data_IF_670074234924
#
_entry.id   IF_670074234924
#
_cell.length_a   1.000
_cell.length_b   1.000
_cell.length_c   1.000
_cell.angle_alpha   90.00
_cell.angle_beta   90.00
_cell.angle_gamma   90.00
#
_symmetry.space_group_name_H-M   'P 1'
#
loop_
_entity.id
_entity.type
_entity.pdbx_description
1 polymer ?
#
# COMPACT_ATOMS: atom_id res chain seq x y z
N UNK A 1 0.91 -60.78 -39.51
CA UNK A 1 1.60 -60.19 -38.53
C UNK A 1 1.45 -59.33 -38.40
N UNK A 2 0.81 -58.34 -37.55
CA UNK A 2 0.83 -56.81 -37.40
C UNK A 2 2.10 -56.38 -36.66
N UNK A 3 2.38 -55.45 -37.19
CA UNK A 3 3.27 -54.51 -36.55
C UNK A 3 3.13 -54.07 -34.97
N UNK A 4 3.32 -54.16 -34.15
CA UNK A 4 3.89 -53.28 -33.01
C UNK A 4 4.06 -51.84 -32.73
N UNK A 5 3.51 -50.87 -32.26
CA UNK A 5 3.79 -49.40 -32.54
C UNK A 5 5.40 -49.27 -31.56
N UNK A 6 6.00 -48.34 -32.10
CA UNK A 6 7.37 -48.52 -31.41
C UNK A 6 6.85 -47.26 -30.59
N UNK A 7 7.25 -47.40 -29.62
CA UNK A 7 7.30 -46.02 -28.15
C UNK A 7 7.36 -44.74 -28.64
N UNK A 8 7.17 -44.08 -28.50
CA UNK A 8 7.24 -42.41 -28.96
C UNK A 8 8.18 -42.20 -27.85
N UNK A 9 9.09 -41.44 -27.40
CA UNK A 9 10.06 -40.95 -26.71
C UNK A 9 9.50 -39.74 -26.28
N UNK A 10 8.50 -39.46 -25.15
CA UNK A 10 8.20 -38.09 -24.85
C UNK A 10 9.53 -37.59 -24.23
N UNK A 11 10.31 -37.16 -24.46
CA UNK A 11 11.46 -36.54 -24.33
C UNK A 11 10.53 -35.35 -22.91
N UNK A 12 11.14 -35.48 -21.74
CA UNK A 12 10.91 -34.66 -20.53
C UNK A 12 10.84 -33.17 -21.23
N UNK A 13 9.84 -32.31 -21.42
CA UNK A 13 10.11 -31.00 -22.03
C UNK A 13 9.41 -30.22 -20.32
N UNK A 14 11.23 -29.77 -20.07
CA UNK A 14 11.34 -28.56 -20.03
C UNK A 14 9.88 -28.08 -18.78
N UNK A 15 10.27 -27.95 -17.44
CA UNK A 15 8.64 -27.68 -16.59
C UNK A 15 8.62 -26.60 -17.04
N UNK A 16 7.50 -26.55 -17.82
CA UNK A 16 6.85 -24.92 -18.47
C UNK A 16 5.62 -24.56 -16.96
N UNK A 17 5.96 -23.75 -15.98
CA UNK A 17 5.50 -23.59 -14.92
C UNK A 17 4.16 -23.02 -15.47
N UNK A 18 2.93 -23.15 -15.00
CA UNK A 18 1.90 -22.82 -14.78
C UNK A 18 1.81 -21.39 -14.95
N UNK A 19 2.48 -20.69 -14.09
CA UNK A 19 2.40 -19.21 -13.47
C UNK A 19 3.22 -18.74 -14.48
N UNK A 20 3.96 -18.92 -15.56
CA UNK A 20 4.62 -18.10 -16.98
C UNK A 20 3.24 -18.02 -17.54
N UNK A 21 1.87 -17.72 -17.50
CA UNK A 21 0.93 -17.52 -18.46
C UNK A 21 0.25 -15.92 -17.41
N UNK A 22 0.77 -16.00 -16.48
CA UNK A 22 0.37 -14.89 -15.46
C UNK A 22 1.42 -14.64 -14.48
N UNK A 23 2.90 -13.98 -14.93
CA UNK A 23 3.79 -13.30 -14.43
C UNK A 23 3.51 -12.27 -13.60
N UNK A 24 2.75 -11.60 -13.92
CA UNK A 24 2.53 -10.09 -12.94
C UNK A 24 1.78 -11.08 -12.09
N UNK A 25 0.36 -11.48 -11.49
CA UNK A 25 -0.10 -11.49 -10.49
C UNK A 25 0.38 -12.86 -10.05
N UNK A 26 1.49 -13.12 -9.85
CA UNK A 26 2.76 -14.47 -8.81
C UNK A 26 3.16 -13.15 -8.47
N UNK A 27 4.13 -12.11 -9.23
CA UNK A 27 5.02 -11.04 -8.62
C UNK A 27 3.92 -10.48 -7.80
N UNK A 28 2.79 -9.99 -8.04
CA UNK A 28 1.82 -8.94 -6.95
C UNK A 28 1.90 -9.90 -5.81
N UNK A 29 1.51 -11.47 -5.74
CA UNK A 29 1.13 -12.09 -4.48
C UNK A 29 2.59 -12.40 -3.77
N UNK A 30 3.51 -12.38 -4.79
CA UNK A 30 4.94 -12.80 -3.89
C UNK A 30 5.30 -11.57 -3.05
N UNK A 31 5.09 -10.56 -4.08
CA UNK A 31 5.76 -8.91 -3.04
C UNK A 31 4.78 -8.21 -1.93
N UNK A 32 3.68 -8.70 -2.26
CA UNK A 32 3.01 -8.57 -1.19
C UNK A 32 2.61 -9.80 0.16
N UNK A 33 3.54 -11.23 -0.06
CA UNK A 33 3.66 -11.60 1.03
C UNK A 33 4.91 -11.24 1.76
N UNK A 34 5.60 -10.73 0.93
CA UNK A 34 6.88 -10.00 1.55
C UNK A 34 6.71 -8.99 2.46
N UNK A 35 5.87 -8.14 1.63
CA UNK A 35 5.79 -6.69 2.46
C UNK A 35 4.57 -7.16 3.55
N UNK A 36 4.09 -7.96 3.67
CA UNK A 36 3.18 -8.43 5.17
C UNK A 36 4.38 -9.15 5.92
N UNK A 37 5.57 -9.86 5.66
CA UNK A 37 6.08 -10.61 6.52
C UNK A 37 7.21 -9.62 7.16
N UNK A 38 7.74 -8.69 6.30
CA UNK A 38 8.84 -7.60 6.30
C UNK A 38 8.38 -6.33 7.11
N UNK A 39 7.39 -5.82 6.51
CA UNK A 39 6.95 -4.43 7.28
C UNK A 39 6.85 -3.93 8.84
N UNK A 40 6.22 -5.14 9.66
CA UNK A 40 6.35 -4.92 10.91
C UNK A 40 7.90 -4.83 11.69
N UNK A 41 9.16 -5.35 11.29
CA UNK A 41 10.39 -5.71 10.92
C UNK A 41 10.97 -4.08 11.89
N UNK A 42 10.75 -3.28 11.34
CA UNK A 42 11.48 -1.74 11.08
C UNK A 42 11.01 -1.16 12.28
N UNK A 43 9.83 -1.68 13.08
CA UNK A 43 8.91 -0.57 14.14
C UNK A 43 9.29 -1.78 14.77
N UNK A 44 10.28 -2.65 15.52
CA UNK A 44 10.17 -3.11 16.45
C UNK A 44 10.91 -2.52 17.30
N UNK A 45 10.43 -2.68 18.61
CA UNK A 45 11.51 -2.11 19.45
C UNK A 45 12.43 -3.58 20.26
N UNK A 46 13.29 -3.29 20.99
CA UNK A 46 14.56 -4.38 21.39
C UNK A 46 13.82 -5.62 21.78
N UNK A 47 12.36 -5.45 22.52
CA UNK A 47 11.19 -6.48 22.46
C UNK A 47 10.76 -7.12 21.52
N UNK A 48 10.61 -7.14 20.57
CA UNK A 48 9.81 -7.39 19.22
C UNK A 48 8.72 -7.01 19.12
N UNK A 49 8.55 -5.83 20.00
CA UNK A 49 6.76 -5.10 20.45
C UNK A 49 6.81 -4.05 19.06
N UNK A 50 6.04 -3.66 18.68
CA UNK A 50 5.71 -3.04 17.47
C UNK A 50 4.75 -1.82 18.42
N UNK A 51 4.36 -0.74 18.47
CA UNK A 51 3.66 0.21 18.75
C UNK A 51 2.59 0.44 17.48
N UNK A 52 1.26 0.15 17.94
CA UNK A 52 0.16 -0.24 16.96
C UNK A 52 -0.22 0.94 16.32
N UNK A 53 -0.70 1.91 16.60
CA UNK A 53 -0.18 3.52 16.18
C UNK A 53 0.32 3.85 15.55
N UNK A 54 1.46 3.50 15.57
CA UNK A 54 2.65 3.81 14.61
C UNK A 54 2.84 3.15 13.29
N UNK A 55 2.26 1.63 13.89
CA UNK A 55 2.69 0.62 13.08
C UNK A 55 1.93 1.23 11.60
N UNK A 56 0.32 1.33 12.50
CA UNK A 56 -0.78 1.85 11.13
C UNK A 56 -0.88 3.52 10.82
N UNK A 57 -0.10 4.19 10.89
CA UNK A 57 0.68 5.02 10.57
C UNK A 57 1.93 4.62 9.19
N UNK A 58 2.58 3.97 9.63
CA UNK A 58 3.02 3.95 8.48
C UNK A 58 3.05 2.75 7.53
N UNK A 59 2.10 2.34 7.85
CA UNK A 59 1.00 1.62 6.48
C UNK A 59 0.13 2.63 5.37
N UNK A 60 -0.43 3.49 6.24
CA UNK A 60 -1.22 4.29 5.58
C UNK A 60 0.29 5.09 4.83
N UNK A 61 0.94 5.79 5.36
CA UNK A 61 1.37 6.69 4.46
C UNK A 61 2.48 5.90 3.30
N UNK A 62 2.94 4.73 3.64
CA UNK A 62 3.95 4.21 2.53
C UNK A 62 2.28 3.34 1.29
N UNK A 63 1.28 2.97 2.04
CA UNK A 63 -0.02 3.01 1.03
C UNK A 63 -0.42 4.11 -0.14
N UNK A 64 -0.77 5.19 0.34
CA UNK A 64 -0.48 6.94 -0.10
C UNK A 64 0.09 7.17 -1.09
N UNK A 65 1.69 6.87 -0.56
CA UNK A 65 2.93 6.87 -1.62
C UNK A 65 3.14 6.00 -2.56
N UNK A 66 2.70 4.56 -2.58
CA UNK A 66 2.45 3.79 -3.73
C UNK A 66 1.25 4.03 -4.58
N UNK A 67 0.17 4.58 -3.95
CA UNK A 67 -0.76 5.27 -4.97
C UNK A 67 -0.53 6.26 -5.73
N UNK A 68 0.36 7.46 -4.97
CA UNK A 68 0.88 8.86 -5.91
C UNK A 68 2.20 7.88 -7.06
N UNK A 69 2.94 6.81 -6.92
CA UNK A 69 3.84 6.03 -7.56
C UNK A 69 3.41 5.61 -8.53
N UNK A 70 2.30 4.79 -8.34
CA UNK A 70 1.24 4.16 -9.62
C UNK A 70 0.40 4.61 -10.37
N UNK A 71 -0.18 6.04 -9.44
CA UNK A 71 -1.23 6.60 -10.58
C UNK A 71 -0.05 7.86 -11.42
N UNK A 72 0.88 7.99 -10.89
CA UNK A 72 2.36 8.78 -11.80
C UNK A 72 2.31 7.70 -13.21
N UNK A 73 2.83 6.71 -12.20
CA UNK A 73 3.44 5.47 -13.67
C UNK A 73 2.14 5.63 -14.82
N UNK A 74 1.21 5.70 -14.61
CA UNK A 74 -0.31 5.23 -15.43
C UNK A 74 -0.39 6.79 -16.53
N UNK A 75 0.12 7.35 -15.65
CA UNK A 75 0.20 8.84 -16.58
C UNK A 75 1.45 8.98 -17.17
N UNK A 76 2.92 8.90 -17.06
CA UNK A 76 3.64 8.72 -17.63
C UNK A 76 3.86 7.77 -19.14
N UNK A 77 3.05 6.97 -18.77
CA UNK A 77 2.14 5.60 -20.11
C UNK A 77 1.41 6.09 -20.87
N UNK A 78 0.64 7.19 -20.63
CA UNK A 78 -0.39 8.19 -21.57
C UNK A 78 -1.58 7.54 -20.90
N UNK A 79 -1.78 6.63 -20.18
CA UNK A 79 -2.92 5.93 -19.70
C UNK A 79 -4.16 6.48 -18.73
N UNK A 80 -3.16 7.70 -17.97
CA UNK A 80 -4.05 8.42 -17.51
C UNK A 80 -3.70 10.11 -17.51
N UNK A 81 -4.73 11.04 -17.38
CA UNK A 81 -4.07 12.65 -17.91
C UNK A 81 -3.78 13.17 -16.55
N UNK A 82 -2.12 14.32 -17.34
CA UNK A 82 -1.84 14.41 -15.93
C UNK A 82 -2.56 15.18 -15.02
N UNK A 83 -4.14 15.73 -15.05
CA UNK A 83 -4.62 16.59 -14.67
C UNK A 83 -5.43 15.38 -13.68
N UNK A 84 -5.13 14.76 -13.34
CA UNK A 84 -5.28 13.62 -11.89
C UNK A 84 -4.39 13.46 -10.72
N UNK A 85 -3.55 14.35 -11.23
CA UNK A 85 -2.79 14.80 -10.19
C UNK A 85 -2.41 16.19 -9.96
N UNK A 86 -2.60 17.14 -9.55
CA UNK A 86 -1.91 18.73 -9.62
C UNK A 86 -1.15 18.81 -8.02
N UNK A 87 -0.22 19.69 -8.81
CA UNK A 87 0.74 20.15 -7.61
C UNK A 87 0.37 21.16 -7.12
N UNK A 88 0.41 21.67 -5.97
CA UNK A 88 -0.38 23.05 -5.49
C UNK A 88 0.47 23.13 -4.04
N UNK A 89 1.17 24.83 -4.02
CA UNK A 89 1.85 25.14 -2.76
C UNK A 89 1.21 25.95 -2.28
N UNK A 90 0.76 25.71 -1.17
CA UNK A 90 0.44 26.54 -0.13
C UNK A 90 1.16 27.85 0.65
N UNK A 91 0.55 28.82 1.22
CA UNK A 91 1.05 29.92 1.58
C UNK A 91 2.81 29.80 2.26
N UNK A 92 2.83 28.46 3.09
CA UNK A 92 3.99 28.26 3.73
C UNK A 92 5.18 27.49 3.09
N UNK A 93 5.02 27.58 1.54
CA UNK A 93 5.78 27.54 0.34
C UNK A 93 6.09 25.89 0.25
N UNK A 94 5.26 25.26 1.20
CA UNK A 94 5.35 23.88 0.89
C UNK A 94 4.08 23.10 -0.08
N UNK A 95 4.82 22.14 -1.01
CA UNK A 95 4.09 21.66 -2.29
C UNK A 95 3.13 20.85 -1.87
N UNK A 96 1.64 20.33 -2.04
CA UNK A 96 1.40 19.13 -2.53
C UNK A 96 0.73 18.49 -3.40
N UNK A 97 0.45 17.50 -3.33
CA UNK A 97 -0.72 17.00 -4.88
C UNK A 97 -1.67 16.67 -4.17
N UNK A 98 -2.89 17.22 -5.21
CA UNK A 98 -4.28 17.01 -4.97
C UNK A 98 -4.78 16.69 -6.29
N UNK A 99 -5.70 15.80 -6.41
CA UNK A 99 -6.81 15.20 -7.22
C UNK A 99 -7.64 14.64 -6.77
N UNK A 100 -8.61 14.44 -7.61
CA UNK A 100 -9.73 13.74 -6.94
C UNK A 100 -9.42 12.47 -7.16
N UNK A 101 -8.66 12.09 -8.85
CA UNK A 101 -8.50 11.10 -9.08
C UNK A 101 -7.36 10.37 -8.43
N UNK A 102 -6.39 10.97 -8.09
CA UNK A 102 -5.52 10.26 -6.62
C UNK A 102 -6.26 9.76 -5.66
N UNK A 103 -7.52 10.32 -5.42
CA UNK A 103 -7.95 9.96 -3.77
C UNK A 103 -8.89 8.42 -4.44
N UNK A 104 -9.28 8.73 -5.57
CA UNK A 104 -10.28 7.66 -5.80
C UNK A 104 -9.47 6.19 -6.15
N UNK A 105 -8.21 6.58 -6.89
CA UNK A 105 -7.31 5.83 -7.17
C UNK A 105 -6.70 5.28 -5.47
N UNK A 106 -6.51 6.11 -4.28
CA UNK A 106 -5.72 5.44 -3.40
C UNK A 106 -6.68 4.72 -2.87
N UNK A 107 -8.19 5.53 -2.39
CA UNK A 107 -9.00 4.62 -1.21
C UNK A 107 -10.31 3.27 -2.10
N UNK A 108 -10.59 3.75 -3.39
CA UNK A 108 -12.15 2.91 -4.10
C UNK A 108 -10.85 2.03 -5.08
N UNK A 109 -9.66 2.51 -5.67
CA UNK A 109 -9.12 1.92 -6.42
C UNK A 109 -9.04 2.13 -8.22
N UNK A 110 -8.92 0.99 -8.90
CA UNK A 110 -8.98 1.19 -10.41
C UNK A 110 -9.11 -0.44 -10.63
N UNK A 111 -10.00 -0.77 -10.94
CA UNK A 111 -10.03 -2.29 -11.89
C UNK A 111 -9.54 -2.56 -13.18
N UNK A 112 -9.05 -1.37 -13.95
CA UNK A 112 -8.53 -1.79 -14.90
C UNK A 112 -7.24 -1.90 -15.23
N UNK A 113 -6.60 -1.42 -13.98
CA UNK A 113 -4.68 -2.09 -13.78
C UNK A 113 -4.99 -2.57 -11.96
N UNK A 114 -6.26 -3.53 -11.67
CA UNK A 114 -6.02 -4.35 -11.00
C UNK A 114 -6.04 -4.00 -9.61
N UNK A 115 -5.99 -2.47 -9.29
CA UNK A 115 -6.04 -2.16 -7.93
C UNK A 115 -7.39 -2.21 -7.15
N UNK A 116 -7.54 -2.71 -5.73
CA UNK A 116 -8.45 -2.88 -5.43
C UNK A 116 -8.79 -1.72 -4.43
N UNK A 117 -7.91 -0.94 -3.85
CA UNK A 117 -8.26 0.17 -3.58
C UNK A 117 -7.94 0.19 -2.14
N UNK A 118 -7.67 1.11 -1.23
CA UNK A 118 -7.31 0.83 0.29
C UNK A 118 -8.61 0.55 1.22
N UNK A 119 -9.38 1.32 0.74
CA UNK A 119 -10.80 0.98 1.74
C UNK A 119 -11.33 -0.33 1.60
N UNK A 120 -11.80 -1.17 0.55
CA UNK A 120 -11.86 -2.28 0.20
C UNK A 120 -11.23 -3.27 1.21
N UNK A 121 -9.91 -3.08 1.04
CA UNK A 121 -8.97 -4.00 1.64
C UNK A 121 -9.04 -3.58 3.28
N UNK A 122 -9.53 -2.84 4.21
CA UNK A 122 -9.56 -2.43 5.34
C UNK A 122 -10.95 -2.76 5.48
N UNK A 123 -12.39 -2.89 5.30
CA UNK A 123 -13.14 -2.76 5.52
C UNK A 123 -13.83 -4.06 5.27
N UNK A 124 -13.71 -5.11 4.54
CA UNK A 124 -13.64 -6.30 3.92
C UNK A 124 -13.40 -7.35 5.74
N UNK A 125 -11.86 -7.31 5.80
CA UNK A 125 -11.71 -7.85 6.84
C UNK A 125 -12.80 -7.68 8.36
N UNK A 126 -12.74 -6.02 8.29
CA UNK A 126 -13.37 -6.10 9.56
C UNK A 126 -14.98 -6.22 9.54
N UNK A 127 -15.82 -6.33 8.87
CA UNK A 127 -17.37 -6.44 8.05
C UNK A 127 -17.30 -8.26 8.08
N UNK A 128 -16.16 -9.07 8.28
CA UNK A 128 -16.07 -10.38 7.90
C UNK A 128 -15.44 -10.53 9.89
N UNK A 129 -15.47 -9.65 10.21
CA UNK A 129 -15.12 -9.76 12.11
C UNK A 129 -16.66 -9.20 13.06
N UNK A 130 -17.30 -9.13 12.04
CA UNK A 130 -18.66 -8.47 12.96
C UNK A 130 -18.66 -7.04 13.28
N UNK A 131 -17.57 -6.27 12.19
CA UNK A 131 -17.85 -4.58 12.60
C UNK A 131 -19.30 -4.43 11.92
N UNK A 132 -19.97 -3.02 12.16
CA UNK A 132 -21.19 -2.27 11.56
C UNK A 132 -20.10 -1.14 10.94
N UNK A 133 -21.78 -0.89 9.79
CA UNK A 133 -21.31 0.81 9.47
C UNK A 133 -20.69 1.60 10.22
N UNK A 134 -21.52 1.50 11.97
CA UNK A 134 -20.95 2.51 12.97
C UNK A 134 -19.74 2.38 13.03
N UNK A 135 -19.24 1.33 13.17
CA UNK A 135 -17.60 1.17 13.44
C UNK A 135 -16.38 1.66 12.59
N UNK A 136 -17.27 2.21 11.44
CA UNK A 136 -16.18 2.88 10.32
C UNK A 136 -16.19 4.30 10.61
N UNK A 137 -14.89 5.03 9.67
CA UNK A 137 -14.91 6.34 9.87
C UNK A 137 -15.60 6.50 8.70
N UNK A 138 -15.97 8.07 8.74
CA UNK A 138 -16.66 8.67 7.37
C UNK A 138 -15.38 9.27 6.92
N UNK A 139 -15.38 8.60 5.66
CA UNK A 139 -13.84 9.51 4.42
C UNK A 139 -13.62 10.58 4.31
N UNK A 140 -15.22 11.32 4.16
CA UNK A 140 -15.03 12.97 3.97
C UNK A 140 -14.35 13.20 5.33
N UNK A 141 -14.71 13.04 6.27
CA UNK A 141 -14.17 13.62 7.36
C UNK A 141 -12.82 13.29 7.27
N UNK A 142 -12.46 11.75 7.15
CA UNK A 142 -10.95 11.54 7.24
C UNK A 142 -10.37 12.74 6.27
N UNK A 143 -11.01 12.98 5.14
CA UNK A 143 -9.99 14.01 3.84
C UNK A 143 -10.07 15.63 4.35
N UNK A 144 -11.11 15.85 4.79
CA UNK A 144 -11.53 16.86 5.63
C UNK A 144 -10.25 17.48 6.47
N UNK A 145 -9.97 16.59 8.09
CA UNK A 145 -9.22 16.25 8.82
C UNK A 145 -7.64 16.75 8.45
N UNK A 146 -7.20 15.94 7.26
CA UNK A 146 -6.13 16.09 6.58
C UNK A 146 -5.51 17.24 6.12
N UNK A 147 -6.32 17.67 5.34
CA UNK A 147 -6.60 18.95 4.21
C UNK A 147 -6.72 20.12 5.32
N UNK A 148 -7.51 20.47 6.61
CA UNK A 148 -7.17 21.32 7.17
C UNK A 148 -6.11 21.34 7.85
N UNK A 149 -4.94 20.46 8.04
CA UNK A 149 -4.17 20.47 9.14
C UNK A 149 -2.43 20.81 7.93
N UNK A 150 -2.45 20.65 6.61
CA UNK A 150 -1.44 20.91 6.19
C UNK A 150 -1.24 22.00 5.84
N UNK A 151 0.18 22.59 5.77
CA UNK A 151 1.02 23.84 6.34
C UNK A 151 0.82 24.19 7.75
N UNK A 152 0.43 23.90 8.49
CA UNK A 152 -0.09 23.60 10.07
C UNK A 152 0.82 23.05 11.31
N UNK A 153 1.57 23.71 12.08
CA UNK A 153 1.88 22.39 12.96
C UNK A 153 1.22 20.80 13.28
N UNK A 154 0.11 20.65 13.01
CA UNK A 154 -0.84 19.58 13.18
C UNK A 154 -0.55 18.40 11.90
N UNK A 155 0.56 19.04 10.75
CA UNK A 155 0.41 18.61 9.55
C UNK A 155 0.91 17.08 9.79
N UNK A 156 0.51 15.81 8.96
CA UNK A 156 1.06 14.70 8.83
C UNK A 156 1.06 14.00 10.02
N UNK A 157 -0.09 14.39 11.40
CA UNK A 157 -0.62 13.97 12.49
C UNK A 157 -1.72 13.56 12.40
N UNK A 158 -1.99 12.29 12.73
CA UNK A 158 -3.82 11.96 12.61
C UNK A 158 -4.37 12.37 13.61
N UNK A 159 -5.64 12.84 13.23
CA UNK A 159 -6.68 13.43 14.32
C UNK A 159 -7.13 12.45 15.29
N UNK A 160 -6.42 12.05 16.00
CA UNK A 160 -7.05 10.59 17.28
C UNK A 160 -6.41 11.21 18.37
N UNK A 161 -7.06 11.02 19.43
CA UNK A 161 -6.87 11.04 21.06
C UNK A 161 -4.88 10.66 21.50
N UNK A 162 -4.60 11.24 22.33
CA UNK A 162 -3.64 11.43 22.58
C UNK A 162 -2.80 10.14 23.23
N UNK A 163 -3.24 8.83 23.43
CA UNK A 163 -2.74 7.72 24.07
C UNK A 163 -2.73 6.60 22.56
N UNK A 164 -3.40 7.22 21.23
CA UNK A 164 -3.43 6.46 20.14
C UNK A 164 -2.95 7.43 18.95
N UNK A 165 -1.70 8.52 18.94
CA UNK A 165 -1.07 8.91 18.18
C UNK A 165 0.00 8.12 17.92
N UNK A 166 0.23 7.95 16.75
CA UNK A 166 1.57 7.50 16.33
C UNK A 166 3.14 8.22 16.70
N UNK A 167 3.88 7.38 17.26
CA UNK A 167 5.70 7.99 18.03
C UNK A 167 6.08 8.98 16.77
N UNK A 168 5.71 8.77 16.04
CA UNK A 168 6.63 9.55 14.37
C UNK A 168 5.25 10.25 13.62
N UNK A 169 5.68 11.10 12.98
CA UNK A 169 5.11 11.89 12.56
C UNK A 169 5.35 11.29 11.10
N UNK A 170 3.90 10.98 10.03
CA UNK A 170 3.65 10.04 8.62
C UNK A 170 4.93 10.72 7.76
N UNK A 171 5.38 11.55 7.56
CA UNK A 171 6.36 12.12 6.51
C UNK A 171 7.62 10.74 6.95
N UNK A 172 8.15 11.25 8.21
CA UNK A 172 9.47 10.61 8.76
C UNK A 172 8.80 9.21 8.55
N UNK A 173 8.23 8.59 8.98
CA UNK A 173 7.54 7.05 9.01
C UNK A 173 7.82 6.61 7.35
N UNK A 174 6.82 7.48 6.61
CA UNK A 174 7.51 7.36 4.82
C UNK A 174 8.68 7.04 3.90
N UNK A 175 9.02 7.93 4.83
CA UNK A 175 10.71 8.35 4.38
C UNK A 175 11.63 6.63 4.96
N UNK A 176 11.48 6.63 6.74
CA UNK A 176 12.10 5.58 7.30
C UNK A 176 11.45 4.20 7.11
N UNK A 177 10.40 3.43 6.24
CA UNK A 177 9.73 2.50 5.99
C UNK A 177 9.92 2.22 4.63
N UNK A 178 10.34 3.43 3.59
CA UNK A 178 10.55 2.99 1.94
C UNK A 178 11.84 2.75 1.84
N UNK A 179 12.66 3.11 2.65
CA UNK A 179 14.35 2.04 2.72
C UNK A 179 14.13 0.24 2.76
N UNK A 180 12.88 0.27 3.50
CA UNK A 180 12.79 -1.38 3.76
C UNK A 180 11.83 -1.82 2.51
N UNK A 181 11.27 -0.91 2.00
CA UNK A 181 10.11 -1.14 0.89
C UNK A 181 10.54 -1.33 -0.64
N UNK A 182 11.16 -0.15 -0.80
CA UNK A 182 12.11 -0.36 -2.10
C UNK A 182 12.64 -1.65 -2.74
N UNK A 183 13.42 -2.02 -2.03
CA UNK A 183 14.07 -3.48 -2.17
C UNK A 183 12.42 -4.70 -2.42
N UNK A 184 11.96 -4.47 -1.69
CA UNK A 184 10.70 -5.51 -1.85
C UNK A 184 10.17 -5.56 -3.13
N UNK A 185 10.09 -4.38 -3.48
CA UNK A 185 8.96 -3.48 -4.90
C UNK A 185 10.09 -3.88 -5.86
N UNK A 186 11.40 -3.86 -6.43
CA UNK A 186 12.22 -3.61 -7.05
C UNK A 186 12.67 -5.25 -7.56
N UNK A 187 12.99 -6.21 -6.12
CA UNK A 187 12.91 -7.11 -5.90
C UNK A 187 14.69 -7.40 -5.89
N UNK A 188 14.98 -6.47 -5.55
CA UNK A 188 16.55 -6.17 -5.50
C UNK A 188 16.99 -5.61 -3.88
N UNK A 189 17.47 -7.07 -3.37
CA UNK A 189 18.04 -7.20 -2.21
C UNK A 189 19.56 -7.20 -1.87
N UNK A 190 20.06 -6.67 -1.10
CA UNK A 190 21.69 -6.65 -1.27
C UNK A 190 22.01 -8.06 -1.39
N UNK A 191 21.92 -9.21 -0.83
CA UNK A 191 22.31 -10.49 -1.10
C UNK A 191 22.59 -11.15 -2.50
N UNK A 192 20.77 -10.88 -2.83
CA UNK A 192 20.52 -11.66 -3.98
C UNK A 192 19.63 -10.61 -4.73
N UNK A 193 19.89 -10.28 -6.06
CA UNK A 193 18.44 -9.80 -6.61
C UNK A 193 17.55 -11.21 -6.73
N UNK A 194 16.27 -10.75 -6.52
CA UNK A 194 15.14 -11.79 -6.54
C UNK A 194 14.79 -12.27 -7.93
N UNK A 195 14.27 -13.53 -8.31
CA UNK A 195 14.47 -14.65 -9.06
C UNK A 195 13.13 -13.63 -10.38
N UNK A 196 12.55 -12.77 -10.27
CA UNK A 196 11.19 -12.38 -11.16
C UNK A 196 11.58 -11.31 -11.40
N UNK A 197 12.28 -10.16 -11.02
CA UNK A 197 12.71 -8.77 -11.26
C UNK A 197 11.83 -7.97 -10.67
N UNK A 198 11.47 -6.30 -11.14
CA UNK A 198 11.10 -5.43 -10.23
C UNK A 198 9.50 -5.74 -10.65
N UNK A 199 8.82 -5.62 -9.37
CA UNK A 199 7.24 -5.20 -9.41
C UNK A 199 6.95 -3.83 -10.30
N UNK A 200 6.14 -3.95 -11.38
CA UNK A 200 5.88 -2.80 -12.39
C UNK A 200 5.12 -1.72 -11.32
N UNK A 201 5.84 -0.21 -11.30
CA UNK A 201 5.03 0.39 -11.04
C UNK A 201 3.41 0.75 -10.54
N UNK A 202 2.64 0.78 -11.63
CA UNK A 202 1.40 0.79 -11.31
C UNK A 202 0.67 -0.20 -10.63
N UNK A 203 1.43 -1.35 -10.04
CA UNK A 203 1.04 -2.44 -9.46
C UNK A 203 1.54 -2.17 -7.62
N UNK A 204 2.15 -1.10 -7.67
CA UNK A 204 2.58 -0.83 -6.11
C UNK A 204 1.42 -0.42 -5.11
N UNK A 205 0.49 -0.25 -5.59
CA UNK A 205 -0.87 0.64 -4.86
C UNK A 205 -1.52 -0.83 -4.29
N UNK A 206 -1.60 -1.33 -5.61
CA UNK A 206 -2.14 -3.01 -5.34
C UNK A 206 -1.49 -3.81 -4.22
N UNK A 207 -0.42 -4.05 -4.75
CA UNK A 207 0.55 -4.79 -3.60
C UNK A 207 0.34 -4.29 -1.89
N UNK A 208 0.70 -3.02 -1.68
CA UNK A 208 0.73 -1.98 -0.73
C UNK A 208 -0.58 -2.48 0.12
N UNK A 209 -2.38 -2.02 -0.60
CA UNK A 209 -3.38 -2.10 -0.63
C UNK A 209 -3.55 -3.50 -0.03
N UNK A 210 -3.12 -4.37 -0.25
CA UNK A 210 -3.65 -6.12 0.59
C UNK A 210 -2.80 -6.12 1.24
N UNK A 211 -1.63 -6.07 1.47
CA UNK A 211 -0.35 -6.65 2.30
C UNK A 211 -1.13 -5.33 3.01
N UNK A 212 -1.66 -4.28 3.63
CA UNK A 212 -1.97 -3.27 4.58
C UNK A 212 -3.53 -4.13 5.22
N UNK A 213 -4.51 -4.47 4.43
CA UNK A 213 -5.65 -5.34 4.43
C UNK A 213 -5.00 -6.40 5.37
N UNK A 214 -3.98 -7.34 4.65
CA UNK A 214 -3.49 -8.68 5.50
C UNK A 214 -3.02 -8.04 7.26
N UNK A 215 -2.09 -7.23 7.15
CA UNK A 215 -1.76 -7.11 8.42
C UNK A 215 -2.77 -6.03 9.62
N UNK A 216 -3.70 -5.09 8.84
CA UNK A 216 -5.21 -4.83 9.52
C UNK A 216 -5.48 -6.01 9.97
N UNK A 217 -6.37 -6.92 9.01
CA UNK A 217 -6.82 -8.18 9.53
C UNK A 217 -5.82 -9.29 11.02
N UNK A 218 -4.87 -9.39 10.83
CA UNK A 218 -3.70 -9.53 11.90
C UNK A 218 -3.71 -8.89 13.09
N UNK A 219 -4.29 -7.98 13.14
CA UNK A 219 -4.08 -6.43 14.15
C UNK A 219 -5.36 -6.40 14.90
N UNK A 220 -6.38 -7.14 14.26
CA UNK A 220 -7.87 -6.48 14.30
C UNK A 220 -8.11 -5.85 16.02
N UNK A 221 -7.97 -6.41 16.94
CA UNK A 221 -7.86 -6.69 18.67
C UNK A 221 -7.03 -6.17 18.89
N UNK A 222 -6.11 -5.45 18.25
CA UNK A 222 -4.71 -4.74 19.48
C UNK A 222 -5.31 -3.09 19.63
N UNK A 223 -6.09 -2.74 19.23
CA UNK A 223 -7.15 -1.49 19.12
C UNK A 223 -8.28 -1.46 19.02
N UNK A 224 -9.16 -0.03 19.42
CA UNK A 224 -10.24 0.24 18.65
C UNK A 224 -10.51 0.43 17.02
N UNK A 225 -11.37 -0.79 16.55
CA UNK A 225 -10.76 -0.62 14.99
C UNK A 225 -11.06 0.91 14.00
N UNK A 226 -12.31 1.27 15.01
CA UNK A 226 -12.31 3.07 14.13
C UNK A 226 -11.05 3.71 14.38
N UNK A 227 -10.32 3.92 15.72
CA UNK A 227 -9.21 4.44 15.58
C UNK A 227 -8.26 4.15 15.10
N UNK A 228 -7.69 2.93 14.86
CA UNK A 228 -6.95 2.40 13.55
C UNK A 228 -6.75 2.47 12.29
N UNK A 229 -8.57 2.37 11.96
CA UNK A 229 -8.73 3.09 10.66
C UNK A 229 -8.22 4.45 10.39
N UNK A 230 -8.89 5.58 11.36
CA UNK A 230 -8.83 6.62 11.37
C UNK A 230 -7.21 7.55 10.97
N UNK A 231 -6.34 6.50 11.85
CA UNK A 231 -5.10 6.56 11.57
C UNK A 231 -4.13 6.21 10.60
N UNK A 232 -4.89 5.10 9.76
CA UNK A 232 -4.28 4.26 8.78
C UNK A 232 -4.81 5.42 7.42
N UNK A 233 -6.06 5.66 7.25
CA UNK A 233 -6.58 6.49 6.18
C UNK A 233 -6.02 8.11 6.19
N UNK A 234 -6.15 8.47 7.34
CA UNK A 234 -5.52 9.90 7.43
C UNK A 234 -4.04 10.00 7.05
N UNK A 235 -3.42 9.19 7.67
CA UNK A 235 -1.44 8.65 7.03
C UNK A 235 -1.61 8.27 5.53
N UNK A 236 -2.40 7.72 5.42
CA UNK A 236 -2.83 7.26 3.49
C UNK A 236 -2.92 8.68 2.44
N UNK A 237 -3.96 9.68 3.03
CA UNK A 237 -3.99 10.35 2.50
C UNK A 237 -3.21 11.54 2.54
N UNK A 238 -2.45 11.68 3.66
CA UNK A 238 -1.25 12.52 4.04
C UNK A 238 -0.46 11.91 3.54
N UNK A 239 0.14 10.82 2.79
CA UNK A 239 1.56 10.25 1.88
C UNK A 239 1.01 10.32 0.50
N UNK A 240 -0.07 10.01 -0.07
CA UNK A 240 -0.37 10.45 -0.87
C UNK A 240 0.01 11.84 -1.68
N UNK A 241 0.27 13.08 -0.95
CA UNK A 241 0.50 14.44 -0.76
C UNK A 241 1.16 14.19 -0.93
N UNK A 242 2.66 14.08 -0.56
CA UNK A 242 3.64 14.59 -0.22
C UNK A 242 4.00 14.37 -1.67
N UNK A 243 5.25 15.68 -1.88
CA UNK A 243 6.29 15.13 -3.36
C UNK A 243 7.30 14.94 -2.61
N UNK A 244 8.29 13.94 -3.30
CA UNK A 244 9.59 13.70 -3.18
C UNK A 244 10.27 15.18 -3.69
N UNK A 245 11.47 15.23 -2.43
CA UNK A 245 12.58 16.67 -2.85
C UNK A 245 13.62 15.90 -3.62
#
# INVERSE_FOLDING_TARGET
MPHAPTPQNHTAGTNDVVWKDFPESTLLNLVTTEIVRNFPRPLQDDNRRVHAPTLFAALGSVCGFAAQASLSALMDAGLRPEQDMLAHTLAGGRTFLFGEQLNQFLLHGDTSVHNPGLWPCLSSPALQRGCTTQDFPDLNTQFSCVSSRLGTPQEGTPAVAAPFRPLVATEDLREAMWVYMEPVFLQNYPDKPGPHGPLPKVLWSSAMNVAAGMLFATMFNVMNTRTALEILLQSAIFGSKIIEN
#
